data_IF_525151681788
#
_entry.id   IF_525151681788
#
_cell.length_a   1.000
_cell.length_b   1.000
_cell.length_c   1.000
_cell.angle_alpha   90.00
_cell.angle_beta   90.00
_cell.angle_gamma   90.00
#
_symmetry.space_group_name_H-M   'P 1'
#
loop_
_entity.id
_entity.type
_entity.pdbx_description
1 polymer ?
#
# COMPACT_ATOMS: atom_id res chain seq x y z
N UNK A 1 -15.65 -12.89 -5.01
CA UNK A 1 -15.43 -12.60 -3.91
C UNK A 1 -14.59 -10.77 -4.05
N UNK A 2 -15.35 -9.86 -3.87
CA UNK A 2 -15.20 -8.50 -3.97
C UNK A 2 -13.90 -7.99 -3.40
N UNK A 3 -12.80 -8.07 -4.53
CA UNK A 3 -11.31 -7.27 -4.30
C UNK A 3 -11.81 -5.87 -4.16
N UNK A 4 -12.32 -5.60 -3.14
CA UNK A 4 -12.40 -4.19 -2.68
C UNK A 4 -10.84 -3.59 -2.67
N UNK A 5 -10.79 -2.05 -3.11
CA UNK A 5 -9.48 -1.81 -3.45
C UNK A 5 -9.19 -1.68 -1.49
N UNK A 6 -7.98 -2.23 -1.58
CA UNK A 6 -7.09 -1.76 0.16
C UNK A 6 -6.45 -0.51 -0.02
N UNK A 7 -6.87 0.35 0.72
CA UNK A 7 -5.79 1.67 0.99
C UNK A 7 -4.95 1.19 1.70
N UNK A 8 -3.74 1.93 1.48
CA UNK A 8 -2.71 2.23 2.19
C UNK A 8 -2.93 2.77 3.58
N UNK A 9 -3.98 3.60 4.48
CA UNK A 9 -4.20 3.31 5.59
C UNK A 9 -4.57 1.94 6.31
N UNK A 10 -5.51 1.35 5.61
CA UNK A 10 -5.90 0.29 5.78
C UNK A 10 -5.04 -0.46 6.21
N UNK A 11 -4.49 -1.48 5.27
CA UNK A 11 -3.27 -1.69 4.70
C UNK A 11 -2.56 -1.79 6.73
N UNK A 12 -1.81 -0.20 6.54
CA UNK A 12 -0.93 -0.16 7.29
C UNK A 12 -1.45 -0.54 8.87
N UNK A 13 -3.04 -0.09 9.09
CA UNK A 13 -3.31 -0.35 10.32
C UNK A 13 -3.35 -2.04 10.36
N UNK A 14 -3.76 -2.83 9.24
CA UNK A 14 -3.99 -4.02 9.52
C UNK A 14 -2.56 -5.07 9.59
N UNK A 15 -1.65 -4.62 9.34
CA UNK A 15 -0.56 -5.36 9.48
C UNK A 15 0.67 -4.20 10.73
N UNK A 16 -0.10 -3.57 11.47
CA UNK A 16 0.95 -2.51 12.26
C UNK A 16 1.95 -1.79 12.01
N UNK A 17 1.68 -1.30 10.61
CA UNK A 17 3.52 -0.82 10.51
C UNK A 17 2.52 0.98 10.48
N UNK A 18 4.05 1.52 10.33
CA UNK A 18 3.91 3.01 9.77
C UNK A 18 3.71 3.70 8.48
N UNK A 19 2.55 4.44 8.31
CA UNK A 19 1.91 4.55 7.02
C UNK A 19 2.68 5.00 6.16
N UNK A 20 3.70 6.24 6.71
CA UNK A 20 4.50 7.13 6.55
C UNK A 20 6.19 6.19 5.22
N UNK A 21 6.26 5.09 6.05
CA UNK A 21 7.17 4.15 5.72
C UNK A 21 6.90 3.25 4.53
N UNK A 22 5.49 2.49 4.79
CA UNK A 22 4.43 2.22 3.31
C UNK A 22 4.55 3.11 2.95
N UNK A 23 4.28 4.32 2.43
CA UNK A 23 3.79 5.47 1.55
C UNK A 23 5.40 5.70 1.19
N UNK A 24 6.62 5.52 1.58
CA UNK A 24 7.69 5.82 1.01
C UNK A 24 8.36 4.72 0.13
N UNK A 25 7.79 3.30 0.83
CA UNK A 25 8.42 2.16 0.09
C UNK A 25 7.71 2.40 -1.29
N UNK A 26 6.42 2.45 -1.02
CA UNK A 26 5.65 2.40 -2.33
C UNK A 26 5.98 3.40 -3.68
N UNK A 27 6.59 3.89 -3.37
CA UNK A 27 6.72 5.81 -3.77
C UNK A 27 7.95 5.17 -4.40
N UNK A 28 9.13 4.36 -3.98
CA UNK A 28 10.37 3.72 -4.38
C UNK A 28 9.87 2.61 -5.63
N UNK A 29 8.34 1.79 -5.66
CA UNK A 29 8.31 0.75 -6.19
C UNK A 29 8.17 1.64 -7.70
N UNK A 30 7.63 3.03 -7.81
CA UNK A 30 7.21 3.80 -9.03
C UNK A 30 5.30 3.57 -8.97
N UNK A 31 4.81 2.92 -7.66
CA UNK A 31 3.49 2.43 -8.19
C UNK A 31 2.15 3.84 -7.51
N UNK A 32 3.19 4.67 -7.69
CA UNK A 32 1.62 6.25 -7.77
C UNK A 32 2.23 6.64 -8.71
N UNK A 33 1.41 7.40 -9.99
CA UNK A 33 1.04 8.12 -11.20
C UNK A 33 1.30 9.45 -10.12
N UNK A 34 1.95 10.35 -11.37
CA UNK A 34 2.03 11.83 -10.35
C UNK A 34 0.20 12.33 -10.67
N UNK A 35 -0.51 11.77 -11.63
CA UNK A 35 -1.72 12.46 -11.90
C UNK A 35 -2.42 11.83 -10.71
N UNK A 36 -2.52 10.93 -9.97
CA UNK A 36 -3.06 9.97 -8.82
C UNK A 36 -2.76 11.34 -7.09
N UNK A 37 -2.04 12.63 -7.59
CA UNK A 37 -2.00 13.36 -6.56
C UNK A 37 -3.89 14.56 -6.02
N UNK A 38 -3.54 13.85 -4.54
CA UNK A 38 -4.79 13.70 -4.09
C UNK A 38 -6.12 12.42 -4.09
N UNK A 39 -5.74 11.68 -4.76
CA UNK A 39 -6.82 10.93 -4.58
C UNK A 39 -6.37 9.76 -3.53
N UNK A 40 -7.27 8.88 -2.72
CA UNK A 40 -6.72 8.34 -1.78
C UNK A 40 -6.23 6.97 -2.74
N UNK A 41 -4.91 6.15 -1.94
CA UNK A 41 -4.29 5.33 -2.58
C UNK A 41 -4.75 3.90 -2.20
N UNK A 42 -4.92 3.14 -3.33
CA UNK A 42 -6.01 2.54 -3.21
C UNK A 42 -4.54 1.10 -3.75
N UNK A 43 -4.51 0.08 -3.59
CA UNK A 43 -3.90 -1.10 -3.69
C UNK A 43 -4.32 -2.13 -4.50
N UNK A 44 -4.16 -2.86 -5.20
CA UNK A 44 -4.89 -4.18 -5.94
C UNK A 44 -4.11 -5.40 -4.61
N UNK A 45 -4.59 -6.41 -5.24
CA UNK A 45 -4.19 -7.57 -4.46
C UNK A 45 -3.13 -8.09 -4.55
N UNK A 46 -2.20 -7.94 -5.64
CA UNK A 46 -1.24 -8.07 -6.11
C UNK A 46 -0.05 -7.35 -5.27
N UNK A 47 -0.27 -6.09 -5.48
CA UNK A 47 0.36 -5.10 -4.87
C UNK A 47 0.34 -4.90 -2.83
N UNK A 48 -1.10 -4.91 -2.16
CA UNK A 48 -0.89 -5.73 -1.16
C UNK A 48 -0.18 -7.36 -0.51
N UNK A 49 0.04 -8.04 -1.44
CA UNK A 49 1.05 -9.47 -1.32
C UNK A 49 1.98 -8.97 -0.80
N UNK A 50 2.62 -8.22 -2.25
CA UNK A 50 3.97 -7.04 -1.96
C UNK A 50 3.87 -6.82 -0.54
N UNK A 51 3.73 -5.92 -0.14
CA UNK A 51 3.43 -5.11 0.45
C UNK A 51 3.57 -5.85 1.71
N UNK A 52 2.84 -6.81 2.23
CA UNK A 52 2.71 -7.64 3.35
C UNK A 52 4.05 -8.52 3.22
N UNK A 53 4.67 -8.89 2.08
CA UNK A 53 5.40 -9.76 2.43
C UNK A 53 6.85 -8.71 2.53
N UNK A 54 7.00 -7.73 2.22
CA UNK A 54 8.24 -6.88 2.59
C UNK A 54 8.19 -6.32 3.78
N UNK A 55 6.96 -6.22 4.32
CA UNK A 55 6.83 -6.10 5.66
C UNK A 55 6.59 -6.68 7.13
N UNK A 56 6.63 -7.75 6.65
CA UNK A 56 6.19 -8.97 7.72
C UNK A 56 7.46 -10.23 7.65
N UNK A 57 8.34 -9.75 6.70
CA UNK A 57 9.77 -9.70 6.61
C UNK A 57 10.92 -9.63 8.21
N UNK A 58 10.10 -9.19 9.09
CA UNK A 58 10.82 -8.07 9.96
C UNK A 58 10.58 -8.11 11.22
#
# INVERSE_FOLDING_TARGET
MDDLPETVPDLARRIGVDQKRMRAWLRRQGWRSPGEHGTRWALDSEQVRQVVAHFSTR
#
